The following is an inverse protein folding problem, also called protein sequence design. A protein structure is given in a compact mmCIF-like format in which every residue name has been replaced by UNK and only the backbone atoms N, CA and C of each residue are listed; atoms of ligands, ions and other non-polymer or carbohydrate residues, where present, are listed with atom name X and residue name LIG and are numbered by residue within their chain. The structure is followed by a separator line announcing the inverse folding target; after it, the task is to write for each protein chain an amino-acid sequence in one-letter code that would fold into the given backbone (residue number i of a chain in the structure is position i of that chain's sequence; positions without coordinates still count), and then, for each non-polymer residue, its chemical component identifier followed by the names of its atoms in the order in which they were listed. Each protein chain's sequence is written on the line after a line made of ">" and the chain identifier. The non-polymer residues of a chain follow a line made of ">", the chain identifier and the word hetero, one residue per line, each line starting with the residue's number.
data_IF_270359528595
#
_entry.id   IF_270359528595
#
_cell.length_a   1.000
_cell.length_b   1.000
_cell.length_c   1.000
_cell.angle_alpha   90.00
_cell.angle_beta   90.00
_cell.angle_gamma   90.00
#
_symmetry.space_group_name_H-M   'P 1'
#
loop_
_entity.id
_entity.type
_entity.pdbx_description
1 polymer ?
#
# COMPACT_ATOMS: atom_id res chain seq x y z
N UNK A 1 -4.29 -18.64 -8.57
CA UNK A 1 -3.31 -17.79 -8.27
C UNK A 1 -3.32 -16.55 -9.84
N UNK A 2 -3.97 -15.49 -9.65
CA UNK A 2 -4.15 -14.18 -10.46
C UNK A 2 -2.67 -13.71 -11.16
N UNK A 3 -2.43 -13.54 -12.24
CA UNK A 3 -0.65 -13.05 -12.50
C UNK A 3 -0.77 -10.98 -11.95
N UNK A 4 -1.58 -10.76 -11.53
CA UNK A 4 -1.85 -9.72 -11.56
C UNK A 4 -1.74 -8.87 -9.84
N UNK A 5 -1.87 -10.01 -8.69
CA UNK A 5 -1.70 -10.22 -7.37
C UNK A 5 -0.60 -10.14 -7.04
N UNK A 6 0.77 -10.57 -7.84
CA UNK A 6 2.13 -9.89 -7.95
C UNK A 6 2.48 -8.76 -8.72
N UNK A 7 1.77 -8.21 -8.96
CA UNK A 7 2.31 -6.80 -9.79
C UNK A 7 1.82 -5.46 -9.04
N UNK A 8 2.95 -4.50 -9.26
CA UNK A 8 2.70 -2.95 -8.81
C UNK A 8 2.98 -3.24 -7.31
N UNK A 9 3.91 -4.62 -6.85
CA UNK A 9 4.48 -4.17 -5.60
C UNK A 9 5.86 -3.51 -5.40
N UNK A 10 6.71 -3.39 -4.13
CA UNK A 10 7.36 -2.79 -4.11
C UNK A 10 8.91 -3.48 -4.99
N UNK A 11 9.80 -3.35 -6.07
CA UNK A 11 10.69 -3.53 -6.58
C UNK A 11 12.19 -4.56 -5.67
N UNK A 12 12.50 -3.57 -4.71
CA UNK A 12 13.17 -3.67 -3.52
C UNK A 12 12.43 -3.77 -2.36
N UNK A 13 11.50 -4.71 -1.76
CA UNK A 13 10.68 -4.95 -0.84
C UNK A 13 11.35 -4.49 0.55
N UNK A 14 12.80 -4.89 0.75
CA UNK A 14 13.22 -4.44 2.02
C UNK A 14 13.63 -3.14 2.28
N UNK A 15 14.11 -2.74 1.53
CA UNK A 15 14.44 -1.36 1.52
C UNK A 15 13.69 -0.21 1.11
N UNK A 16 12.05 -0.45 0.24
CA UNK A 16 11.69 0.22 0.15
C UNK A 16 10.41 -0.17 1.17
N UNK A 17 10.00 -0.59 1.46
CA UNK A 17 9.37 -0.79 2.95
C UNK A 17 9.85 -0.13 3.96
N UNK A 18 11.17 -0.43 4.36
CA UNK A 18 12.08 0.40 5.57
C UNK A 18 12.39 1.75 5.04
N UNK A 19 11.93 2.02 3.80
CA UNK A 19 12.02 3.98 3.59
C UNK A 19 10.56 4.18 3.84
N UNK A 20 9.34 3.62 3.17
CA UNK A 20 8.25 3.57 2.97
C UNK A 20 7.70 3.96 4.69
N UNK A 21 7.74 2.87 5.71
CA UNK A 21 7.52 3.00 6.84
C UNK A 21 7.91 4.45 7.79
N UNK A 22 9.42 4.77 7.23
CA UNK A 22 9.95 5.74 8.23
C UNK A 22 8.94 6.86 7.76
N UNK A 23 8.57 7.34 6.30
CA UNK A 23 8.01 8.39 5.88
C UNK A 23 6.44 8.52 6.46
N UNK A 24 6.27 7.04 6.75
CA UNK A 24 4.67 6.90 7.28
C UNK A 24 4.64 7.44 8.92
N UNK A 25 5.71 7.23 9.37
CA UNK A 25 6.30 7.40 11.06
C UNK A 25 6.57 8.99 11.29
N UNK A 26 6.93 9.26 10.50
CA UNK A 26 7.26 10.85 10.06
C UNK A 26 5.62 11.36 10.17
N UNK A 27 5.03 11.23 9.07
CA UNK A 27 3.66 11.69 8.89
C UNK A 27 2.99 11.60 9.99
N UNK A 28 3.30 10.55 11.17
CA UNK A 28 1.97 10.43 12.48
C UNK A 28 2.69 11.01 13.33
N UNK A 29 3.80 11.13 13.56
CA UNK A 29 4.69 11.94 14.47
C UNK A 29 4.62 13.22 14.33
N UNK A 30 4.56 13.98 13.05
CA UNK A 30 4.63 15.32 13.09
C UNK A 30 3.39 15.65 12.22
N UNK A 31 1.78 15.64 13.03
CA UNK A 31 0.35 15.75 12.02
C UNK A 31 0.75 17.33 11.76
N UNK A 32 0.13 17.52 10.39
CA UNK A 32 0.30 18.32 9.82
C UNK A 32 1.57 18.58 8.30
N UNK A 33 2.18 17.62 8.10
CA UNK A 33 3.16 17.77 7.62
C UNK A 33 3.18 16.91 6.55
N UNK A 34 3.35 16.61 5.00
CA UNK A 34 2.97 16.40 3.83
C UNK A 34 4.08 15.65 3.63
N UNK A 35 3.92 13.66 3.23
CA UNK A 35 5.01 13.18 2.98
C UNK A 35 4.83 12.49 2.13
N UNK A 36 5.53 12.26 0.83
CA UNK A 36 5.94 11.68 -0.65
C UNK A 36 5.62 9.87 -0.29
N UNK A 37 5.00 9.56 -1.15
CA UNK A 37 4.93 7.68 -1.31
C UNK A 37 5.32 7.74 -2.72
N UNK A 38 6.01 6.55 -2.60
CA UNK A 38 6.38 6.13 -3.82
C UNK A 38 6.99 4.81 -3.73
N UNK A 39 6.68 3.68 -5.09
CA UNK A 39 7.15 3.27 -5.35
C UNK A 39 6.48 1.66 -5.17
N UNK A 40 5.44 1.75 -5.51
CA UNK A 40 3.98 0.98 -5.79
C UNK A 40 3.06 1.82 -6.78
N UNK A 41 2.40 0.46 -7.81
CA UNK A 41 1.24 0.68 -8.46
C UNK A 41 -0.04 -0.16 -8.15
N UNK A 42 -0.61 0.28 -7.48
CA UNK A 42 -1.73 -0.28 -6.99
C UNK A 42 -3.31 -0.21 -8.15
N UNK A 43 -3.96 -1.36 -7.90
CA UNK A 43 -4.91 -0.58 -9.03
C UNK A 43 -5.86 0.25 -8.72
N UNK A 44 -6.74 0.62 -9.85
CA UNK A 44 -7.31 1.75 -9.55
C UNK A 44 -8.93 1.86 -8.89
N UNK A 45 -9.19 2.25 -8.37
CA UNK A 45 -8.84 3.66 -7.68
C UNK A 45 -8.39 4.01 -6.62
N UNK A 46 -7.60 2.88 -6.18
CA UNK A 46 -6.47 3.02 -5.19
C UNK A 46 -5.51 4.47 -5.22
N UNK A 47 -4.97 4.88 -4.38
CA UNK A 47 -4.13 5.88 -4.95
C UNK A 47 -2.57 5.41 -4.32
N UNK A 48 -1.69 6.07 -5.00
CA UNK A 48 -0.32 5.32 -4.78
C UNK A 48 0.10 5.05 -3.08
N UNK A 49 -0.18 6.50 -2.29
CA UNK A 49 0.08 6.50 -1.32
C UNK A 49 -0.95 5.37 -0.30
N UNK A 50 -1.84 5.06 -0.47
CA UNK A 50 -2.61 3.87 0.27
C UNK A 50 -2.30 2.70 0.01
N UNK A 51 -1.97 2.94 -1.45
CA UNK A 51 -0.84 1.38 -2.19
C UNK A 51 0.17 1.13 -1.08
N UNK A 52 1.08 1.38 -1.01
CA UNK A 52 2.10 1.66 -0.51
C UNK A 52 2.04 1.53 0.84
N UNK A 53 0.95 2.00 1.69
CA UNK A 53 0.95 2.21 3.19
C UNK A 53 0.33 0.57 3.57
N UNK A 54 -0.64 0.29 2.69
CA UNK A 54 -0.78 -1.52 2.60
C UNK A 54 0.07 -2.63 2.63
N UNK A 55 1.16 -2.31 1.62
CA UNK A 55 2.22 -2.85 1.29
C UNK A 55 3.00 -3.09 2.23
N UNK A 56 3.23 -1.96 3.10
CA UNK A 56 4.43 -1.52 4.60
C UNK A 56 3.78 -1.78 5.69
N UNK A 57 2.03 -1.93 6.20
CA UNK A 57 1.81 -2.18 7.40
C UNK A 57 0.69 -3.54 7.50
N UNK A 58 0.79 -3.76 6.08
CA UNK A 58 -0.44 -5.03 6.10
C UNK A 58 0.03 -5.89 5.78
N UNK A 59 -0.45 -7.29 6.38
CA UNK A 59 -0.15 -8.68 5.83
C UNK A 59 -1.17 -9.48 6.65
N UNK A 60 -1.33 -10.78 6.79
CA UNK A 60 -2.04 -11.63 6.73
C UNK A 60 -3.01 -11.40 8.15
N UNK A 61 -2.43 -11.04 8.99
CA UNK A 61 -2.47 -10.78 10.19
C UNK A 61 -2.69 -9.50 10.95
N UNK A 62 -3.49 -9.05 9.85
CA UNK A 62 -3.90 -7.85 9.56
C UNK A 62 -5.38 -7.31 9.29
N UNK A 63 -6.08 -8.06 9.51
CA UNK A 63 -7.84 -7.61 8.82
C UNK A 63 -8.39 -6.51 8.15
N UNK A 64 -8.31 -6.37 6.93
CA UNK A 64 -8.34 -4.84 6.07
C UNK A 64 -10.14 -5.30 5.92
N UNK A 65 -10.13 -3.83 6.63
CA UNK A 65 -12.31 -3.55 5.37
C UNK A 65 -11.74 -2.68 4.08
N UNK A 66 -12.47 -2.99 3.33
CA UNK A 66 -12.33 -2.22 1.82
C UNK A 66 -13.83 -1.66 2.39
N UNK A 67 -13.68 -0.22 1.68
CA UNK A 67 -14.73 0.67 1.26
C UNK A 67 -15.16 0.29 -0.26
N UNK A 68 -16.39 0.24 -0.23
CA UNK A 68 -17.44 0.22 -1.48
C UNK A 68 -17.02 1.20 -2.93
N UNK A 69 -16.46 2.25 -2.53
CA UNK A 69 -15.91 3.11 -3.86
C UNK A 69 -14.61 2.37 -4.29
N UNK A 70 -13.74 2.14 -3.23
CA UNK A 70 -12.71 1.10 -3.93
C UNK A 70 -12.59 -0.23 -4.28
N UNK A 71 -13.71 -1.13 -3.67
CA UNK A 71 -13.80 -2.56 -3.80
C UNK A 71 -14.10 -3.03 -5.22
N UNK A 72 -13.34 -3.23 -5.85
CA UNK A 72 -12.84 -4.05 -6.79
C UNK A 72 -12.56 -5.21 -7.08
N UNK A 73 -12.68 -6.27 -7.96
CA UNK A 73 -12.30 -7.53 -8.14
C UNK A 73 -10.41 -7.39 -8.50
N UNK A 74 -10.31 -6.37 -8.94
CA UNK A 74 -8.94 -6.49 -9.33
C UNK A 74 -8.00 -5.69 -7.72
N UNK A 75 -8.04 -5.09 -7.22
CA UNK A 75 -7.92 -4.43 -5.87
C UNK A 75 -8.25 -5.98 -4.67
N UNK A 76 -9.34 -6.50 -4.73
CA UNK A 76 -9.34 -8.03 -4.29
C UNK A 76 -8.41 -8.94 -4.56
N UNK A 77 -8.22 -9.05 -5.39
CA UNK A 77 -7.38 -10.11 -5.52
C UNK A 77 -5.73 -9.64 -5.39
N UNK A 78 -5.38 -8.12 -5.60
CA UNK A 78 -4.12 -7.52 -4.98
C UNK A 78 -3.74 -7.47 -3.88
N UNK A 79 -4.59 -7.10 -2.87
CA UNK A 79 -4.19 -7.63 -1.44
C UNK A 79 -4.74 -9.20 -1.19
N UNK A 80 -4.66 -9.82 -1.45
CA UNK A 80 -5.18 -11.15 -1.09
C UNK A 80 -3.53 -12.34 -1.11
#
# INVERSE_FOLDING_TARGET
>A
MQPDALKGGFTDLSVQSATAFRSILQAMAQPGTIHQLEGAVPPSPLSVAAGVVLLTLCDPETPLFVGTSVDTPDLRSWIS
#
